data_IF_614563782119
#
_entry.id   IF_614563782119
#
_cell.length_a   1.000
_cell.length_b   1.000
_cell.length_c   1.000
_cell.angle_alpha   90.00
_cell.angle_beta   90.00
_cell.angle_gamma   90.00
#
_symmetry.space_group_name_H-M   'P 1'
#
loop_
_entity.id
_entity.type
_entity.pdbx_description
1 polymer ?
#
# COMPACT_ATOMS: atom_id res chain seq x y z
N UNK A 1 22.25 2.89 6.19
CA UNK A 1 20.87 3.67 6.00
C UNK A 1 21.17 4.87 6.42
N UNK A 2 21.03 5.83 5.24
CA UNK A 2 21.01 7.42 5.61
C UNK A 2 19.71 8.10 6.14
N UNK A 3 19.40 9.53 6.79
CA UNK A 3 18.14 9.78 7.05
C UNK A 3 17.12 9.67 5.90
N UNK A 4 17.65 10.11 5.03
CA UNK A 4 16.82 10.06 3.42
C UNK A 4 16.21 9.26 3.33
N UNK A 5 16.96 7.74 3.22
CA UNK A 5 16.83 6.53 3.53
C UNK A 5 15.38 5.94 4.46
N UNK A 6 15.52 6.28 5.44
CA UNK A 6 14.63 6.33 6.31
C UNK A 6 13.28 7.33 6.55
N UNK A 7 13.69 8.35 6.15
CA UNK A 7 12.13 8.78 5.68
C UNK A 7 11.32 8.97 4.67
N UNK A 8 11.89 8.31 3.53
CA UNK A 8 11.49 7.85 2.19
C UNK A 8 10.82 6.81 2.30
N UNK A 9 11.34 5.64 3.47
CA UNK A 9 10.77 4.40 4.19
C UNK A 9 9.39 4.90 4.86
N UNK A 10 9.35 5.79 5.54
CA UNK A 10 8.52 5.85 6.85
C UNK A 10 7.13 6.54 5.21
N UNK A 11 7.64 7.66 4.63
CA UNK A 11 6.36 7.82 3.61
C UNK A 11 6.16 6.50 2.73
N UNK A 12 6.67 5.80 2.73
CA UNK A 12 6.21 4.34 2.14
C UNK A 12 4.73 4.12 2.89
N UNK A 13 5.17 3.93 3.90
CA UNK A 13 4.19 3.65 5.18
C UNK A 13 2.67 4.29 5.03
N UNK A 14 2.81 5.64 5.01
CA UNK A 14 1.61 6.48 5.34
C UNK A 14 1.61 7.75 4.72
N UNK A 15 2.75 8.03 3.83
CA UNK A 15 2.40 9.79 2.92
C UNK A 15 1.06 9.26 2.02
N UNK A 16 0.64 8.23 1.43
CA UNK A 16 -0.62 8.18 0.40
C UNK A 16 -1.73 8.19 1.52
N UNK A 17 -1.72 7.50 2.87
CA UNK A 17 -2.48 8.20 3.68
C UNK A 17 -3.05 9.63 4.05
N UNK A 18 -2.13 10.65 4.01
CA UNK A 18 -2.00 11.98 4.20
C UNK A 18 -2.17 12.47 2.79
N UNK A 19 -1.64 12.26 1.67
CA UNK A 19 -1.71 12.76 0.00
C UNK A 19 -3.39 11.98 -0.51
N UNK A 20 -3.78 11.23 -0.34
CA UNK A 20 -4.91 10.74 -0.69
C UNK A 20 -5.69 9.68 -0.50
N UNK A 21 -6.17 10.08 0.69
CA UNK A 21 -7.28 8.97 2.15
C UNK A 21 -7.99 8.39 1.30
N UNK A 22 -8.42 9.65 0.00
CA UNK A 22 -9.84 8.73 -0.71
C UNK A 22 -9.48 7.51 -1.32
N UNK A 23 -8.84 7.38 -2.07
CA UNK A 23 -8.11 6.53 -2.85
C UNK A 23 -8.08 5.12 -2.30
N UNK A 24 -7.73 5.07 -0.84
CA UNK A 24 -7.51 3.91 0.39
C UNK A 24 -8.87 4.15 1.11
N UNK A 25 -10.10 4.12 0.34
CA UNK A 25 -11.00 4.71 1.10
C UNK A 25 -11.28 5.27 2.39
N UNK A 26 -10.62 5.67 2.40
CA UNK A 26 -10.68 6.97 3.63
C UNK A 26 -11.43 7.47 3.02
N UNK A 27 -12.51 8.15 3.66
CA UNK A 27 -13.15 9.42 3.54
C UNK A 27 -13.58 10.37 4.28
N UNK A 28 -12.80 11.48 4.03
CA UNK A 28 -12.74 12.45 5.30
C UNK A 28 -12.12 11.90 6.44
N UNK A 29 -10.95 11.41 6.30
CA UNK A 29 -10.46 11.07 7.59
C UNK A 29 -10.44 12.19 8.96
N UNK A 30 -10.93 11.53 9.74
CA UNK A 30 -10.89 12.31 11.28
C UNK A 30 -9.76 13.32 11.50
N UNK A 31 -10.03 14.34 12.00
CA UNK A 31 -8.52 15.33 12.47
C UNK A 31 -8.33 14.37 13.43
N UNK A 32 -9.01 13.75 14.09
CA UNK A 32 -8.01 13.09 15.42
C UNK A 32 -7.53 11.71 14.58
N UNK A 33 -8.35 10.93 13.76
CA UNK A 33 -7.22 10.19 13.27
C UNK A 33 -5.72 10.04 12.71
N UNK A 34 -5.67 11.20 11.71
CA UNK A 34 -4.97 11.34 11.47
C UNK A 34 -3.89 11.89 12.28
N UNK A 35 -4.12 12.69 13.21
CA UNK A 35 -3.51 12.80 14.47
C UNK A 35 -2.72 11.67 14.90
N UNK A 36 -3.24 10.75 15.47
CA UNK A 36 -3.34 9.93 16.23
C UNK A 36 -2.29 8.77 15.32
N UNK A 37 -2.15 8.92 13.82
CA UNK A 37 -1.72 7.81 13.18
C UNK A 37 0.07 8.81 13.11
N UNK A 38 -0.01 10.21 13.24
CA UNK A 38 1.15 11.01 13.12
C UNK A 38 1.95 10.78 14.14
N UNK A 39 1.18 10.81 15.69
CA UNK A 39 2.11 10.33 16.41
C UNK A 39 2.53 8.85 16.42
N UNK A 40 2.08 7.67 15.91
CA UNK A 40 2.13 7.01 16.10
C UNK A 40 3.61 6.51 15.39
N UNK A 41 3.49 6.98 14.29
CA UNK A 41 4.75 6.49 13.03
C UNK A 41 5.69 7.74 12.99
N UNK A 42 5.29 9.35 14.08
CA UNK A 42 6.60 10.09 14.76
C UNK A 42 7.33 9.02 15.57
N UNK A 43 6.79 8.06 16.33
CA UNK A 43 7.28 7.19 17.47
C UNK A 43 8.59 6.26 16.70
N UNK A 44 7.20 5.62 15.60
CA UNK A 44 8.20 4.69 14.45
C UNK A 44 9.68 5.22 14.34
N UNK A 45 9.67 6.51 13.52
CA UNK A 45 10.60 7.39 13.46
C UNK A 45 11.56 7.56 14.10
N UNK A 46 11.29 8.04 15.44
CA UNK A 46 12.17 7.77 16.56
C UNK A 46 13.34 6.97 16.91
N UNK A 47 11.86 5.75 17.01
CA UNK A 47 12.82 4.57 17.59
C UNK A 47 13.65 4.08 16.56
N UNK A 48 13.48 4.41 15.66
CA UNK A 48 14.10 4.11 14.19
C UNK A 48 15.33 4.84 14.06
N UNK A 49 15.84 5.59 14.87
CA UNK A 49 16.77 6.47 14.96
C UNK A 49 16.51 8.02 13.82
N UNK A 50 15.53 8.26 13.22
CA UNK A 50 15.26 9.38 12.28
C UNK A 50 15.27 10.72 13.41
N UNK A 51 16.30 11.28 13.16
CA UNK A 51 16.36 12.75 14.17
C UNK A 51 15.07 13.85 13.37
N UNK A 52 14.48 14.05 14.69
CA UNK A 52 12.49 15.08 14.61
C UNK A 52 13.23 16.12 13.86
N UNK A 53 14.01 16.66 13.20
CA UNK A 53 14.11 17.73 11.90
C UNK A 53 13.87 16.98 10.69
N UNK A 54 14.01 15.71 10.77
CA UNK A 54 13.82 14.97 9.26
C UNK A 54 12.79 14.02 9.41
N UNK A 55 11.77 13.65 10.42
CA UNK A 55 10.85 12.71 10.55
C UNK A 55 9.55 13.24 9.69
N UNK A 56 9.08 12.79 8.75
CA UNK A 56 8.02 12.81 8.63
C UNK A 56 6.75 13.09 8.73
N UNK A 57 6.55 12.94 9.82
CA UNK A 57 5.38 13.12 10.68
C UNK A 57 5.58 14.29 12.21
N UNK A 58 6.72 14.61 12.11
CA UNK A 58 7.10 16.22 13.28
C UNK A 58 6.36 17.22 12.67
N UNK A 59 5.68 17.53 13.83
CA UNK A 59 4.85 18.83 13.80
C UNK A 59 3.70 18.29 14.03
N UNK A 60 2.90 19.26 12.95
CA UNK A 60 1.47 19.25 12.80
C UNK A 60 0.92 18.21 11.13
N UNK A 61 -0.57 18.03 11.40
CA UNK A 61 -0.48 16.98 10.13
C UNK A 61 -0.70 17.71 9.39
N UNK A 62 -1.25 19.11 9.33
CA UNK A 62 -0.69 20.01 7.90
C UNK A 62 0.44 19.59 7.37
N UNK A 63 1.73 19.88 8.28
CA UNK A 63 3.07 19.89 7.78
C UNK A 63 3.63 18.45 7.34
N UNK A 64 2.66 17.61 8.20
CA UNK A 64 2.99 16.25 7.35
C UNK A 64 2.04 15.91 6.09
N UNK A 65 1.65 15.93 5.69
CA UNK A 65 0.25 16.70 4.87
C UNK A 65 1.28 17.30 3.57
N UNK A 66 1.71 18.19 3.49
CA UNK A 66 2.53 19.39 3.06
C UNK A 66 3.93 18.43 2.75
N UNK A 67 4.91 18.01 3.48
CA UNK A 67 6.29 17.09 3.55
C UNK A 67 5.64 16.06 2.33
N UNK A 68 4.44 15.03 2.98
CA UNK A 68 4.42 13.23 2.13
C UNK A 68 3.96 14.11 0.54
N UNK A 69 3.36 15.76 0.09
CA UNK A 69 3.13 15.95 -0.73
C UNK A 69 4.57 15.92 -1.76
N UNK A 70 4.99 16.80 -1.41
CA UNK A 70 6.91 17.25 -1.86
C UNK A 70 7.54 16.04 -2.06
N UNK A 71 7.52 14.80 -0.75
CA UNK A 71 8.14 13.46 -1.55
C UNK A 71 7.46 12.86 -2.65
N UNK A 72 6.14 13.17 -2.83
CA UNK A 72 5.84 12.18 -3.69
C UNK A 72 5.95 12.61 -5.31
N UNK A 73 6.07 14.14 -5.01
CA UNK A 73 6.06 14.94 -6.19
C UNK A 73 7.62 14.69 -6.71
N UNK A 74 8.22 15.12 -5.49
CA UNK A 74 9.90 15.78 -6.26
C UNK A 74 10.77 13.96 -5.85
N UNK A 75 10.01 13.36 -5.40
CA UNK A 75 11.25 11.99 -4.85
C UNK A 75 10.50 10.56 -5.90
N UNK A 76 9.63 10.61 -5.74
CA UNK A 76 8.93 8.85 -5.80
C UNK A 76 8.28 9.10 -7.22
N UNK A 77 7.52 10.37 -7.24
CA UNK A 77 6.86 9.66 -8.61
C UNK A 77 8.29 10.19 -10.02
N UNK A 78 9.38 10.62 -9.52
CA UNK A 78 10.57 11.26 -10.47
C UNK A 78 11.46 9.65 -10.85
N UNK A 79 11.48 8.81 -9.36
CA UNK A 79 11.97 7.21 -9.63
C UNK A 79 11.48 6.28 -9.80
N UNK A 80 9.89 6.67 -10.01
CA UNK A 80 9.04 5.57 -10.82
C UNK A 80 9.12 5.46 -12.00
N UNK A 81 9.30 6.40 -12.45
CA UNK A 81 8.99 6.94 -13.96
C UNK A 81 10.78 7.17 -14.70
N UNK A 82 11.51 7.21 -14.02
CA UNK A 82 12.95 6.47 -14.15
C UNK A 82 13.22 5.38 -14.73
N UNK A 83 13.54 5.22 -16.43
CA UNK A 83 13.94 3.82 -16.86
C UNK A 83 15.08 3.05 -16.04
N UNK A 84 16.04 3.74 -15.49
CA UNK A 84 17.30 3.26 -14.78
C UNK A 84 16.66 2.86 -13.48
N UNK A 85 16.11 3.27 -12.34
CA UNK A 85 16.07 2.71 -11.42
C UNK A 85 15.07 1.28 -11.48
N UNK A 86 13.69 1.30 -12.73
CA UNK A 86 12.92 0.76 -12.71
C UNK A 86 13.40 -0.77 -12.94
N UNK A 87 14.74 -1.02 -13.12
CA UNK A 87 14.77 -2.84 -13.75
C UNK A 87 15.13 -3.45 -12.15
N UNK A 88 16.06 -3.22 -11.49
CA UNK A 88 16.23 -3.94 -9.85
C UNK A 88 14.35 -3.50 -9.19
N UNK A 89 13.56 -2.26 -8.89
CA UNK A 89 12.15 -2.04 -8.55
C UNK A 89 11.59 -2.76 -9.30
N UNK A 90 11.31 -3.38 -10.50
CA UNK A 90 10.54 -4.18 -11.83
C UNK A 90 10.59 -5.64 -10.85
N UNK A 91 11.83 -5.93 -10.82
CA UNK A 91 12.27 -7.63 -10.44
C UNK A 91 11.44 -7.83 -9.26
N UNK A 92 12.07 -6.69 -7.88
CA UNK A 92 11.39 -6.90 -6.69
C UNK A 92 9.73 -6.53 -6.41
N UNK A 93 9.41 -6.15 -6.77
CA UNK A 93 8.02 -5.64 -7.55
C UNK A 93 7.59 -7.22 -7.96
N UNK A 94 8.05 -7.99 -8.93
CA UNK A 94 7.58 -9.47 -9.15
C UNK A 94 7.55 -10.53 -8.49
N UNK A 95 8.61 -10.29 -7.73
CA UNK A 95 8.60 -11.38 -6.05
C UNK A 95 7.80 -11.13 -4.92
N UNK A 96 7.49 -9.87 -5.00
CA UNK A 96 6.36 -9.37 -4.28
C UNK A 96 5.23 -9.42 -4.40
N UNK A 97 5.07 -9.04 -5.33
CA UNK A 97 3.38 -9.60 -6.17
C UNK A 97 3.54 -11.36 -5.75
N UNK A 98 3.99 -12.29 -6.23
CA UNK A 98 4.29 -13.94 -6.21
C UNK A 98 4.06 -14.24 -4.66
N UNK A 99 4.92 -13.39 -4.05
CA UNK A 99 4.16 -13.32 -2.49
C UNK A 99 2.82 -13.45 -2.18
N UNK A 100 2.51 -12.54 -2.42
CA UNK A 100 1.61 -11.57 -1.97
C UNK A 100 -0.05 -12.46 -2.79
N UNK A 101 0.57 -13.18 -4.25
CA UNK A 101 -0.32 -14.24 -4.98
C UNK A 101 -0.80 -15.60 -4.00
N UNK A 102 0.27 -15.78 -3.23
CA UNK A 102 -0.05 -17.22 -2.25
C UNK A 102 -1.09 -16.63 -0.81
N UNK A 103 -0.99 -15.72 -0.92
CA UNK A 103 -1.99 -15.28 0.71
C UNK A 103 -3.02 -14.75 -0.10
N UNK A 104 -3.37 -13.86 -1.28
CA UNK A 104 -4.54 -13.73 -1.62
C UNK A 104 -4.26 -14.00 -3.57
N UNK A 105 -5.49 -15.32 -3.95
CA UNK A 105 -4.84 -15.03 -5.32
C UNK A 105 -5.54 -14.27 -5.94
N UNK A 106 -5.97 -13.43 -5.60
CA UNK A 106 -7.00 -11.91 -6.27
C UNK A 106 -6.13 -11.08 -7.00
N UNK A 107 -5.19 -10.85 -6.08
CA UNK A 107 -4.27 -10.08 -6.48
C UNK A 107 -3.33 -10.64 -7.79
N UNK A 108 -3.75 -10.08 -8.90
CA UNK A 108 -3.18 -10.23 -9.85
C UNK A 108 -2.11 -8.64 -10.33
N UNK A 109 -0.53 -9.26 -10.83
CA UNK A 109 0.28 -8.55 -11.04
C UNK A 109 0.23 -7.23 -11.61
N UNK A 110 -0.49 -7.38 -12.49
CA UNK A 110 -0.99 -6.21 -14.03
C UNK A 110 -2.17 -5.54 -13.37
N UNK A 111 -3.31 -6.34 -13.00
CA UNK A 111 -4.09 -5.38 -12.42
C UNK A 111 -3.81 -4.43 -11.17
N UNK A 112 -3.26 -5.03 -10.41
CA UNK A 112 -2.98 -4.40 -9.42
C UNK A 112 -1.57 -3.71 -9.13
N UNK A 113 -0.60 -3.94 -10.26
CA UNK A 113 0.13 -2.69 -10.89
C UNK A 113 -0.19 -1.61 -10.89
N UNK A 114 -1.11 -1.79 -11.89
CA UNK A 114 -1.72 -0.54 -12.65
C UNK A 114 -2.60 0.36 -11.95
N UNK A 115 -3.26 -0.76 -10.81
CA UNK A 115 -4.10 0.18 -9.71
C UNK A 115 -3.11 0.90 -8.85
N UNK A 116 -1.66 0.63 -8.17
CA UNK A 116 -0.89 0.98 -7.72
C UNK A 116 -0.14 2.61 -8.35
N UNK A 117 0.48 2.44 -9.58
CA UNK A 117 0.52 3.33 -10.53
C UNK A 117 -0.53 4.19 -10.92
N UNK A 118 -1.97 4.12 -11.10
CA UNK A 118 -2.91 5.25 -11.28
C UNK A 118 -3.16 5.72 -9.83
N UNK A 119 -2.88 4.80 -8.37
CA UNK A 119 -3.29 5.51 -7.02
C UNK A 119 -1.44 6.89 -7.12
N UNK A 120 -1.00 6.56 -7.72
CA UNK A 120 0.34 7.11 -7.38
C UNK A 120 0.42 8.41 -8.65
N UNK A 121 -0.68 8.72 -9.54
CA UNK A 121 -0.73 9.07 -10.78
C UNK A 121 0.27 9.38 -11.83
N UNK A 122 1.39 8.06 -11.66
CA UNK A 122 2.56 7.58 -12.34
C UNK A 122 2.20 7.20 -13.73
N UNK A 123 1.26 7.89 -15.01
CA UNK A 123 0.83 7.80 -15.96
C UNK A 123 1.34 7.37 -16.63
N UNK A 124 2.61 7.68 -17.15
CA UNK A 124 3.02 6.76 -17.82
C UNK A 124 3.60 5.62 -17.82
N UNK A 125 3.83 4.75 -16.17
CA UNK A 125 3.75 3.47 -15.97
C UNK A 125 2.48 2.83 -16.74
N UNK A 126 1.47 3.70 -15.82
CA UNK A 126 0.78 2.87 -15.82
C UNK A 126 0.06 2.47 -17.19
N UNK A 127 0.03 3.67 -18.55
CA UNK A 127 -0.37 3.51 -19.64
C UNK A 127 0.81 2.57 -20.58
N UNK A 128 2.31 1.95 -20.22
CA UNK A 128 2.85 0.81 -20.75
C UNK A 128 1.78 -0.73 -19.98
N UNK A 129 1.70 -0.52 -18.88
CA UNK A 129 0.66 -1.60 -18.56
C UNK A 129 -0.56 -1.95 -19.71
N UNK A 130 -0.44 -3.19 -20.47
CA UNK A 130 -1.32 -3.40 -21.10
C UNK A 130 -1.83 -4.54 -20.13
N UNK A 131 -2.95 -4.77 -20.51
CA UNK A 131 -4.36 -5.58 -19.45
C UNK A 131 -5.44 -5.91 -20.62
N UNK A 132 -5.09 -7.09 -21.43
CA UNK A 132 -5.93 -8.14 -22.06
C UNK A 132 -7.28 -7.77 -22.03
N UNK A 133 -8.35 -7.34 -23.21
CA UNK A 133 -9.50 -7.06 -22.96
C UNK A 133 -10.44 -8.11 -21.88
N UNK A 134 -9.89 -9.90 -22.62
CA UNK A 134 -11.12 -10.49 -21.99
C UNK A 134 -9.93 -11.54 -21.02
N UNK A 135 -9.24 -10.50 -19.73
CA UNK A 135 -8.51 -11.30 -19.12
C UNK A 135 -9.50 -11.32 -17.56
N UNK A 136 -9.06 -12.10 -17.17
CA UNK A 136 -9.70 -12.10 -15.26
C UNK A 136 -8.69 -10.40 -14.98
N UNK A 137 -7.34 -10.19 -15.42
CA UNK A 137 -6.99 -9.02 -14.90
C UNK A 137 -7.63 -7.98 -15.15
N UNK A 138 -8.41 -8.27 -16.74
CA UNK A 138 -9.18 -6.46 -16.81
C UNK A 138 -10.81 -6.57 -15.91
N UNK A 139 -10.92 -7.77 -15.50
CA UNK A 139 -12.48 -7.64 -14.70
C UNK A 139 -12.27 -7.34 -13.07
N UNK A 140 -11.02 -7.65 -12.99
CA UNK A 140 -10.77 -7.52 -11.33
C UNK A 140 -9.84 -6.09 -11.37
N UNK A 141 -9.50 -5.32 -11.92
CA UNK A 141 -8.78 -4.07 -12.37
C UNK A 141 -10.25 -2.93 -11.77
N UNK A 142 -11.20 -3.43 -12.83
CA UNK A 142 -12.44 -2.44 -13.04
C UNK A 142 -13.33 -2.61 -11.85
N UNK A 143 -12.83 -4.00 -11.13
CA UNK A 143 -13.86 -4.44 -9.50
C UNK A 143 -12.85 -3.72 -8.58
N UNK A 144 -11.39 -3.49 -8.70
CA UNK A 144 -10.85 -2.82 -7.92
C UNK A 144 -10.86 -1.51 -7.91
N UNK A 145 -10.67 -0.87 -9.05
CA UNK A 145 -11.65 0.99 -8.90
C UNK A 145 -13.06 1.09 -8.53
N UNK A 146 -13.99 0.02 -8.99
CA UNK A 146 -14.91 0.00 -8.16
C UNK A 146 -15.58 0.30 -6.75
N UNK A 147 -14.38 -0.98 -6.09
CA UNK A 147 -14.84 -1.15 -4.66
C UNK A 147 -13.77 -0.05 -4.24
N UNK A 148 -12.58 0.82 -4.58
CA UNK A 148 -12.10 2.03 -4.01
C UNK A 148 -12.58 3.02 -4.11
N UNK A 149 -13.08 3.29 -5.23
CA UNK A 149 -13.81 4.97 -5.75
C UNK A 149 -15.19 4.95 -5.49
N UNK A 150 -15.78 3.69 -5.57
CA UNK A 150 -17.33 4.06 -4.80
C UNK A 150 -17.85 3.30 -4.00
N UNK A 151 -17.18 1.63 -3.81
CA UNK A 151 -17.97 1.06 -2.52
C UNK A 151 -17.33 2.01 -1.32
N UNK A 152 -16.01 2.18 -0.71
CA UNK A 152 -15.21 2.24 0.30
C UNK A 152 -15.72 4.17 0.24
N UNK A 153 -16.30 4.60 -0.24
CA UNK A 153 -16.59 6.41 -0.31
C UNK A 153 -17.79 6.20 0.25
N UNK A 154 -19.12 5.04 0.21
CA UNK A 154 -20.19 5.73 0.63
C UNK A 154 -20.45 4.85 1.82
N UNK A 155 -20.72 6.11 2.82
CA UNK A 155 -20.47 5.68 4.37
C UNK A 155 -22.13 4.58 4.25
N UNK A 156 -22.94 4.50 3.59
CA UNK A 156 -23.61 3.16 3.65
C UNK A 156 -22.80 1.96 3.19
N UNK A 157 -22.24 1.74 2.40
CA UNK A 157 -21.88 0.20 2.04
C UNK A 157 -20.54 0.14 2.32
N UNK A 158 -20.00 1.16 3.21
CA UNK A 158 -18.57 0.76 3.80
C UNK A 158 -19.13 0.07 5.20
N UNK A 159 -20.15 0.47 5.47
CA UNK A 159 -20.31 -0.14 6.91
C UNK A 159 -20.71 -2.25 7.16
N UNK A 160 -21.12 -1.94 5.45
CA UNK A 160 -21.20 -3.67 5.17
C UNK A 160 -19.91 -4.26 4.35
N UNK A 161 -18.99 -3.65 3.62
CA UNK A 161 -18.53 -4.07 2.89
C UNK A 161 -17.06 -3.89 3.85
N UNK A 162 -16.93 -3.56 4.83
CA UNK A 162 -15.98 -3.43 5.42
C UNK A 162 -15.50 -4.68 6.29
N UNK A 163 -16.74 -4.83 7.34
CA UNK A 163 -16.73 -5.96 7.56
C UNK A 163 -16.60 -7.31 7.23
N UNK A 164 -17.25 -7.42 6.07
CA UNK A 164 -17.47 -8.51 5.42
C UNK A 164 -15.84 -8.38 4.25
N UNK A 165 -15.19 -7.76 4.09
CA UNK A 165 -13.70 -7.76 3.29
C UNK A 165 -13.13 -8.49 4.74
N UNK A 166 -13.03 -7.99 5.48
CA UNK A 166 -11.80 -8.27 7.00
C UNK A 166 -12.29 -9.62 7.00
N UNK A 167 -13.42 -10.44 7.01
CA UNK A 167 -13.85 -11.77 7.44
C UNK A 167 -13.88 -13.05 6.51
N UNK A 168 -13.73 -12.33 4.71
CA UNK A 168 -12.91 -12.91 3.25
C UNK A 168 -11.32 -12.62 3.98
N UNK A 169 -10.96 -11.77 4.23
CA UNK A 169 -9.37 -11.61 4.37
C UNK A 169 -9.15 -13.03 5.26
N UNK A 170 -9.58 -13.10 6.70
CA UNK A 170 -9.40 -14.02 7.52
C UNK A 170 -9.65 -14.94 7.33
N UNK A 171 -10.90 -15.50 6.17
CA UNK A 171 -11.03 -16.49 5.59
C UNK A 171 -9.92 -17.31 4.70
N UNK A 172 -9.59 -16.48 3.95
CA UNK A 172 -8.48 -16.69 3.13
C UNK A 172 -6.93 -16.89 4.17
N UNK A 173 -6.72 -15.98 5.04
CA UNK A 173 -5.29 -16.61 6.25
C UNK A 173 -5.86 -17.98 6.23
N UNK A 174 -7.04 -18.11 6.68
CA UNK A 174 -7.32 -19.84 7.52
C UNK A 174 -7.31 -20.49 6.39
N UNK A 175 -7.55 -20.01 4.92
CA UNK A 175 -7.26 -21.76 4.13
C UNK A 175 -6.27 -21.31 3.79
N UNK A 176 -5.67 -20.47 3.41
CA UNK A 176 -4.34 -20.72 3.06
C UNK A 176 -3.07 -21.21 4.29
N UNK A 177 -3.54 -21.21 5.45
CA UNK A 177 -3.21 -22.30 6.29
C UNK A 177 -3.59 -23.58 6.43
N UNK A 178 -4.66 -24.01 6.07
CA UNK A 178 -5.33 -25.30 5.56
C UNK A 178 -4.17 -25.60 4.71
N UNK A 179 -4.14 -25.05 3.47
CA UNK A 179 -3.98 -25.77 2.17
C UNK A 179 -2.18 -26.00 1.74
N UNK A 180 -1.56 -25.12 3.12
CA UNK A 180 0.25 -25.13 3.38
C UNK A 180 0.40 -25.82 4.11
N UNK A 181 0.45 -27.19 4.45
CA UNK A 181 0.82 -27.67 5.66
C UNK A 181 2.52 -27.60 6.31
N UNK A 182 3.30 -27.27 4.55
CA UNK A 182 4.67 -27.23 5.16
C UNK A 182 5.20 -25.43 5.91
N UNK A 183 4.35 -24.73 5.63
CA UNK A 183 4.08 -23.55 6.76
C UNK A 183 3.64 -23.47 7.92
N UNK A 184 2.75 -24.77 8.34
CA UNK A 184 2.50 -25.46 9.96
C UNK A 184 3.85 -25.86 10.03
N UNK A 185 4.58 -26.96 9.51
CA UNK A 185 5.54 -27.68 9.98
C UNK A 185 6.75 -26.91 9.72
N UNK A 186 6.91 -25.39 9.72
CA UNK A 186 7.75 -24.15 9.38
C UNK A 186 7.74 -23.63 11.02
N UNK A 187 6.79 -23.47 11.15
CA UNK A 187 6.29 -22.91 12.45
C UNK A 187 6.43 -24.10 13.80
N UNK A 188 6.38 -25.26 13.73
CA UNK A 188 6.35 -26.30 14.64
C UNK A 188 8.26 -26.39 14.61
N UNK A 189 8.90 -26.25 13.58
CA UNK A 189 10.26 -26.13 13.83
C UNK A 189 10.87 -24.81 14.80
N UNK A 190 9.95 -23.16 14.52
CA UNK A 190 10.61 -22.28 15.36
C UNK A 190 9.95 -22.17 16.60
N UNK A 191 8.93 -22.82 16.94
CA UNK A 191 8.34 -22.99 18.24
C UNK A 191 9.32 -24.20 18.79
N UNK A 192 10.34 -25.17 18.72
CA UNK A 192 11.04 -26.11 19.62
C UNK A 192 12.61 -25.70 19.11
N UNK A 193 12.69 -24.05 19.57
CA UNK A 193 14.08 -23.96 19.53
C UNK A 193 13.93 -22.65 20.93
#
# INVERSE_FOLDING_TARGET
>A
MSQYDMVVTQWAFVGLLYTKPSNFGLKSPSKSGLEALRRLMYKVGYFLGVEDKFNLCYGSVEMTQSYSKDISEYIIKPAIEDPQSSVKSDEMTKILLKGIHIINPFVLPLAFGKCCFRALECNKKASKIRIPFFSLSNILFWIQIFVTDFLMLSNLTRHFLVPCLNYLLRFNIYLSNLLNPSINKMKARLYAK
#
